data_IF_756665133674
#
_entry.id   IF_756665133674
#
_cell.length_a   1.000
_cell.length_b   1.000
_cell.length_c   1.000
_cell.angle_alpha   90.00
_cell.angle_beta   90.00
_cell.angle_gamma   90.00
#
_symmetry.space_group_name_H-M   'P 1'
#
loop_
_entity.id
_entity.type
_entity.pdbx_description
1 polymer ?
#
# COMPACT_ATOMS: atom_id res chain seq x y z
N UNK A 1 -18.93 9.01 -15.57
CA UNK A 1 -17.36 8.35 -16.15
C UNK A 1 -16.10 8.70 -14.39
N UNK A 2 -15.99 10.02 -14.01
CA UNK A 2 -14.74 9.61 -12.92
C UNK A 2 -15.30 9.24 -11.93
N UNK A 3 -15.83 9.12 -11.51
CA UNK A 3 -16.74 8.46 -10.38
C UNK A 3 -16.19 6.80 -10.27
N UNK A 4 -16.88 6.32 -11.14
CA UNK A 4 -16.79 4.97 -11.90
C UNK A 4 -14.56 4.70 -11.48
N UNK A 5 -14.29 5.81 -12.12
CA UNK A 5 -12.74 5.56 -11.98
C UNK A 5 -11.90 5.62 -10.61
N UNK A 6 -12.80 6.48 -9.75
CA UNK A 6 -12.49 6.63 -8.26
C UNK A 6 -12.81 5.34 -7.27
N UNK A 7 -13.50 4.69 -8.23
CA UNK A 7 -14.21 3.30 -7.51
C UNK A 7 -13.01 2.32 -7.75
N UNK A 8 -12.74 2.72 -9.25
CA UNK A 8 -11.71 1.22 -9.60
C UNK A 8 -10.03 1.71 -8.94
N UNK A 9 -9.79 2.62 -9.00
CA UNK A 9 -8.26 3.11 -8.22
C UNK A 9 -8.88 3.09 -6.52
N UNK A 10 -9.86 2.61 -5.84
CA UNK A 10 -9.95 2.38 -4.51
C UNK A 10 -9.91 0.94 -4.52
N UNK A 11 -10.60 0.28 -5.36
CA UNK A 11 -10.27 -1.52 -5.70
C UNK A 11 -9.05 -1.53 -5.74
N UNK A 12 -8.47 -1.15 -6.68
CA UNK A 12 -7.15 -1.28 -7.03
C UNK A 12 -5.91 -1.32 -6.01
N UNK A 13 -6.21 0.11 -4.92
CA UNK A 13 -5.67 0.05 -3.97
C UNK A 13 -5.43 -0.96 -3.06
N UNK A 14 -6.93 -1.63 -2.55
CA UNK A 14 -7.37 -2.43 -1.19
C UNK A 14 -6.57 -3.51 -1.91
N UNK A 15 -6.50 -4.18 -3.49
CA UNK A 15 -6.37 -5.36 -4.01
C UNK A 15 -4.26 -5.28 -3.97
N UNK A 16 -4.07 -4.02 -4.05
CA UNK A 16 -2.62 -3.61 -3.61
C UNK A 16 -2.13 -4.13 -2.33
N UNK A 17 -2.74 -3.21 -1.64
CA UNK A 17 -2.50 -3.52 -0.07
C UNK A 17 -2.48 -4.76 0.66
N UNK A 18 -4.16 -5.33 -0.24
CA UNK A 18 -4.39 -7.17 0.49
C UNK A 18 -3.01 -7.97 0.52
N UNK A 19 -2.86 -7.33 -1.17
CA UNK A 19 -1.91 -8.54 -2.09
C UNK A 19 -0.58 -8.60 -1.14
N UNK A 20 -0.14 -7.29 -0.52
CA UNK A 20 1.53 -7.28 0.06
C UNK A 20 0.86 -7.56 1.55
N UNK A 21 -0.27 -7.62 2.18
CA UNK A 21 0.08 -8.05 3.65
C UNK A 21 -0.09 -9.69 3.57
N UNK A 22 -0.87 -10.34 2.70
CA UNK A 22 -0.97 -11.84 2.63
C UNK A 22 -0.87 -12.41 1.99
N UNK A 23 -0.43 -11.87 0.70
CA UNK A 23 0.41 -12.45 -0.83
C UNK A 23 0.96 -13.52 -0.22
N UNK A 24 1.93 -13.58 0.61
CA UNK A 24 3.42 -14.53 0.93
C UNK A 24 2.57 -15.86 1.25
N UNK A 25 1.17 -15.92 1.80
CA UNK A 25 1.01 -17.36 2.59
C UNK A 25 0.71 -18.12 1.34
N UNK A 26 0.27 -17.99 0.43
CA UNK A 26 -0.28 -19.17 -1.15
C UNK A 26 1.20 -19.28 -1.46
N UNK A 27 1.80 -20.70 -1.74
CA UNK A 27 2.54 -21.21 -2.81
C UNK A 27 2.74 -20.60 -3.61
N UNK A 28 2.12 -20.76 -4.18
CA UNK A 28 1.47 -20.00 -6.02
C UNK A 28 2.03 -18.88 -5.86
N UNK A 29 1.64 -18.05 -4.80
CA UNK A 29 1.65 -16.35 -5.50
C UNK A 29 3.07 -15.89 -4.45
N UNK A 30 3.52 -16.76 -3.90
CA UNK A 30 4.73 -16.29 -3.43
C UNK A 30 5.91 -15.77 -4.32
N UNK A 31 6.42 -15.75 -5.46
CA UNK A 31 7.16 -15.34 -6.79
C UNK A 31 6.57 -13.98 -6.74
N UNK A 32 4.97 -14.09 -7.50
CA UNK A 32 4.42 -12.73 -7.82
C UNK A 32 4.41 -11.23 -6.82
N UNK A 33 4.39 -11.92 -5.29
CA UNK A 33 4.37 -11.48 -4.26
C UNK A 33 5.28 -11.00 -3.83
N UNK A 34 6.61 -11.25 -3.96
CA UNK A 34 8.11 -10.52 -3.72
C UNK A 34 8.60 -9.72 -4.69
N UNK A 35 8.03 -9.97 -6.16
CA UNK A 35 7.89 -8.75 -7.26
C UNK A 35 7.11 -7.66 -6.68
N UNK A 36 5.78 -7.81 -6.09
CA UNK A 36 4.83 -6.41 -6.41
C UNK A 36 5.58 -5.95 -4.72
N UNK A 37 6.03 -6.87 -3.50
CA UNK A 37 6.82 -6.14 -2.16
C UNK A 37 8.15 -5.09 -2.92
N UNK A 38 8.67 -5.86 -3.82
CA UNK A 38 10.17 -5.41 -4.11
C UNK A 38 9.71 -3.91 -4.63
N UNK A 39 8.70 -3.87 -5.42
CA UNK A 39 7.70 -2.69 -6.25
C UNK A 39 7.40 -1.81 -5.82
N UNK A 40 6.67 -2.27 -4.58
CA UNK A 40 6.34 -1.29 -3.20
C UNK A 40 7.34 -0.58 -2.59
N UNK A 41 8.79 -1.38 -2.19
CA UNK A 41 9.56 -0.93 -1.46
C UNK A 41 10.24 -0.02 -2.74
N UNK A 42 10.31 -0.31 -3.53
CA UNK A 42 11.21 0.91 -4.53
C UNK A 42 10.56 2.30 -4.74
N UNK A 43 9.38 1.81 -4.52
CA UNK A 43 8.09 3.11 -4.90
C UNK A 43 8.31 4.17 -3.40
N UNK A 44 8.84 3.78 -2.26
CA UNK A 44 8.88 4.01 -0.94
C UNK A 44 9.79 4.61 -1.08
N UNK A 45 11.02 3.71 -1.29
CA UNK A 45 12.73 4.36 -0.97
C UNK A 45 13.16 4.98 -1.69
N UNK A 46 12.53 5.50 -3.32
CA UNK A 46 12.93 6.64 -4.14
C UNK A 46 11.92 7.51 -3.83
N UNK A 47 10.66 7.74 -4.74
CA UNK A 47 9.45 8.07 -4.23
C UNK A 47 8.82 8.84 -2.80
N UNK A 48 9.50 7.57 -1.59
CA UNK A 48 8.78 8.11 -0.79
C UNK A 48 9.97 9.37 0.19
N UNK A 49 11.02 9.44 -0.26
CA UNK A 49 12.01 10.70 -0.03
C UNK A 49 11.25 12.11 0.13
N UNK A 50 10.12 11.86 -0.97
CA UNK A 50 9.88 13.52 -1.35
C UNK A 50 8.02 13.86 -0.86
N UNK A 51 7.65 12.21 -1.51
CA UNK A 51 6.08 12.23 -0.79
C UNK A 51 6.05 11.30 0.05
N UNK A 52 6.40 10.93 1.34
CA UNK A 52 6.27 10.00 2.38
C UNK A 52 6.40 8.63 1.88
N UNK A 53 6.29 8.23 3.81
CA UNK A 53 5.93 6.81 4.00
C UNK A 53 4.81 6.56 3.24
N UNK A 54 4.33 5.34 2.85
CA UNK A 54 2.84 5.04 2.45
C UNK A 54 2.78 5.32 1.10
N UNK A 55 3.36 6.39 0.19
CA UNK A 55 2.91 6.71 -1.06
C UNK A 55 3.02 5.72 -2.24
N UNK A 56 1.88 5.88 -2.86
CA UNK A 56 1.93 4.71 -4.31
C UNK A 56 1.58 6.17 -5.00
N UNK A 57 2.41 5.68 -6.56
CA UNK A 57 1.45 6.27 -7.46
C UNK A 57 0.22 6.63 -7.83
N UNK A 58 -0.30 4.91 -7.51
CA UNK A 58 -1.64 4.85 -8.00
C UNK A 58 -2.78 6.26 -6.84
N UNK A 59 -2.05 6.94 -5.84
CA UNK A 59 -2.55 7.57 -4.84
C UNK A 59 -2.96 8.74 -5.83
N UNK A 60 -1.71 9.29 -6.29
CA UNK A 60 -1.63 10.48 -7.17
C UNK A 60 -2.11 10.52 -8.07
N UNK A 61 -2.47 9.67 -8.73
CA UNK A 61 -3.47 9.37 -10.07
C UNK A 61 -5.29 9.21 -9.57
N UNK A 62 -5.11 8.92 -8.37
CA UNK A 62 -7.02 9.09 -7.66
C UNK A 62 -6.91 10.54 -7.16
N UNK A 63 -6.20 11.28 -6.68
CA UNK A 63 -6.08 12.47 -6.40
C UNK A 63 -6.49 12.97 -7.41
N UNK A 64 -5.93 13.27 -8.75
CA UNK A 64 -6.23 13.97 -9.77
C UNK A 64 -7.46 13.53 -10.26
N UNK A 65 -8.39 12.85 -9.92
CA UNK A 65 -9.85 12.27 -10.13
C UNK A 65 -10.77 12.84 -9.32
N UNK A 66 -10.17 12.46 -7.61
CA UNK A 66 -10.99 13.02 -6.48
C UNK A 66 -10.87 14.84 -6.82
N UNK A 67 -9.85 15.59 -6.92
CA UNK A 67 -9.88 16.73 -6.77
C UNK A 67 -10.66 17.35 -8.34
N UNK A 68 -10.70 16.38 -9.38
CA UNK A 68 -11.85 17.38 -9.92
C UNK A 68 -13.07 16.50 -9.86
N UNK A 69 -13.19 16.01 -9.26
CA UNK A 69 -14.77 15.65 -8.54
C UNK A 69 -14.87 16.73 -7.31
N UNK A 70 -13.96 17.36 -6.88
CA UNK A 70 -14.09 18.77 -5.66
C UNK A 70 -14.03 18.57 -4.33
N UNK A 71 -13.19 17.21 -4.57
CA UNK A 71 -12.42 16.61 -3.43
C UNK A 71 -11.53 18.08 -2.66
N UNK A 72 -10.96 18.43 -1.92
CA UNK A 72 -10.27 19.21 -1.69
C UNK A 72 -9.55 19.13 -0.04
N UNK A 73 -7.87 19.16 0.18
CA UNK A 73 -7.02 18.82 1.75
C UNK A 73 -7.36 17.68 1.28
N UNK A 74 -6.98 16.32 0.55
CA UNK A 74 -6.10 15.14 -0.03
C UNK A 74 -5.06 14.89 1.01
N UNK A 75 -4.86 14.14 1.64
CA UNK A 75 -3.49 13.55 2.25
C UNK A 75 -2.72 13.17 1.70
N UNK A 76 -1.75 12.85 1.79
CA UNK A 76 -0.80 12.16 0.82
C UNK A 76 -0.83 10.95 0.80
N UNK A 77 -1.14 10.12 1.97
CA UNK A 77 -1.51 8.69 1.69
C UNK A 77 -2.87 7.86 1.85
N UNK A 78 -3.70 6.58 0.97
CA UNK A 78 -4.38 6.62 0.55
C UNK A 78 -4.90 5.81 1.93
N UNK A 79 -4.36 5.30 3.01
CA UNK A 79 -4.40 4.57 4.52
C UNK A 79 -5.02 6.21 5.24
N UNK A 80 -4.11 6.96 5.12
CA UNK A 80 -4.57 8.63 6.01
C UNK A 80 -6.27 8.82 5.64
N UNK A 81 -6.30 8.72 4.15
CA UNK A 81 -7.43 9.39 3.67
C UNK A 81 -8.72 8.79 4.07
N UNK A 82 -8.65 7.14 4.03
CA UNK A 82 -9.58 6.33 4.23
C UNK A 82 -9.81 6.36 6.27
N UNK A 83 -8.53 6.17 6.96
CA UNK A 83 -8.98 6.58 8.34
C UNK A 83 -9.41 7.47 8.84
N UNK A 84 -9.26 8.42 7.75
CA UNK A 84 -9.76 10.05 7.81
C UNK A 84 -11.39 10.03 7.90
N UNK A 85 -11.24 9.21 7.00
CA UNK A 85 -13.01 9.13 6.50
C UNK A 85 -13.39 8.16 7.27
N UNK A 86 -13.20 7.42 7.86
CA UNK A 86 -13.91 6.08 8.40
C UNK A 86 -14.09 5.87 10.11
N UNK A 87 -12.72 7.08 10.49
CA UNK A 87 -12.84 7.95 11.75
C UNK A 87 -13.60 9.34 12.23
N UNK A 88 -13.66 9.91 10.90
CA UNK A 88 -14.54 11.37 11.30
C UNK A 88 -13.56 12.06 12.03
N UNK A 89 -12.17 11.43 12.62
CA UNK A 89 -11.56 12.67 12.87
C UNK A 89 -9.99 12.47 12.11
N UNK A 90 -9.37 14.02 12.29
CA UNK A 90 -8.14 13.99 11.14
C UNK A 90 -6.69 12.75 12.28
N UNK A 91 -7.03 11.85 12.11
CA UNK A 91 -5.83 10.90 12.17
C UNK A 91 -4.42 11.37 11.84
N UNK A 92 -3.71 11.33 13.11
CA UNK A 92 -2.17 11.82 12.97
C UNK A 92 -1.56 11.06 11.71
N UNK A 93 -0.93 11.94 10.73
CA UNK A 93 -0.31 10.85 9.60
C UNK A 93 0.94 10.25 10.16
N UNK A 94 1.75 10.74 10.70
CA UNK A 94 3.12 9.92 11.60
C UNK A 94 2.51 8.98 11.97
N UNK A 95 1.56 8.90 12.96
CA UNK A 95 0.57 7.26 13.26
C UNK A 95 0.46 6.55 11.98
N UNK A 96 -0.61 6.55 11.06
CA UNK A 96 -0.52 6.20 10.14
C UNK A 96 0.69 5.43 9.45
N UNK A 97 1.46 6.47 9.11
CA UNK A 97 2.83 6.20 8.75
C UNK A 97 3.76 5.13 9.34
N UNK A 98 3.45 5.40 10.46
CA UNK A 98 4.19 4.27 11.00
C UNK A 98 3.59 2.76 10.93
N UNK A 99 2.13 2.83 11.47
CA UNK A 99 1.21 1.10 11.13
C UNK A 99 1.72 0.93 9.87
N UNK A 100 1.78 1.77 8.77
CA UNK A 100 1.94 1.02 7.32
C UNK A 100 3.32 0.74 7.15
N UNK A 101 4.38 1.42 7.68
CA UNK A 101 5.62 0.64 7.73
C UNK A 101 5.62 0.00 8.46
N UNK A 102 5.30 -0.09 9.42
CA UNK A 102 5.44 -1.97 10.26
C UNK A 102 4.64 -3.06 9.68
N UNK A 103 3.36 -2.99 9.05
CA UNK A 103 2.70 -3.98 8.43
C UNK A 103 3.78 -4.34 7.54
N UNK A 104 4.31 -3.45 6.60
CA UNK A 104 4.82 -3.47 5.14
C UNK A 104 6.51 -4.02 5.72
N UNK A 105 7.06 -3.77 6.75
CA UNK A 105 8.16 -4.23 7.00
C UNK A 105 8.39 -6.09 7.70
N UNK A 106 6.91 -6.35 8.46
CA UNK A 106 6.22 -7.67 8.87
C UNK A 106 6.10 -8.32 7.71
N UNK A 107 5.33 -7.87 6.14
CA UNK A 107 5.17 -8.51 5.34
C UNK A 107 6.31 -8.77 4.71
N UNK A 108 7.44 -7.90 4.13
CA UNK A 108 8.77 -8.45 3.58
C UNK A 108 9.28 -9.67 4.56
N UNK A 109 9.61 -9.74 6.04
CA UNK A 109 9.85 -10.18 7.26
C UNK A 109 9.16 -11.92 6.42
N UNK A 110 8.20 -12.20 6.02
CA UNK A 110 7.62 -13.11 6.03
C UNK A 110 7.91 -13.68 4.39
N UNK A 111 7.58 -12.42 3.37
CA UNK A 111 8.53 -13.00 2.19
C UNK A 111 9.81 -13.46 1.89
N UNK A 112 10.45 -13.11 2.63
CA UNK A 112 12.06 -13.69 3.12
C UNK A 112 12.19 -14.90 3.74
N UNK A 113 11.34 -14.93 4.73
CA UNK A 113 11.60 -16.22 5.50
C UNK A 113 10.54 -17.60 4.40
N UNK A 114 9.59 -16.77 3.72
CA UNK A 114 8.87 -18.06 3.21
C UNK A 114 10.10 -18.50 1.53
N UNK A 115 10.39 -17.55 1.28
CA UNK A 115 10.54 -17.66 -0.24
C UNK A 115 12.56 -18.10 -0.08
N UNK A 116 13.35 -17.86 0.96
CA UNK A 116 14.19 -17.88 1.05
C UNK A 116 14.80 -19.22 2.13
N UNK A 117 14.41 -18.93 3.33
CA UNK A 117 14.50 -19.91 4.43
C UNK A 117 13.81 -21.10 4.85
N UNK A 118 12.31 -21.26 4.65
CA UNK A 118 11.36 -21.94 4.56
C UNK A 118 12.32 -23.12 2.87
N UNK A 119 12.86 -22.37 1.68
CA UNK A 119 12.65 -23.24 0.79
C UNK A 119 14.42 -24.40 1.24
N UNK A 120 15.08 -23.92 2.04
CA UNK A 120 16.60 -24.29 2.58
C UNK A 120 16.35 -25.24 3.38
N UNK A 121 15.59 -25.43 4.20
CA UNK A 121 15.00 -26.60 5.19
C UNK A 121 14.94 -27.68 4.34
N UNK A 122 15.43 -28.84 4.38
CA UNK A 122 14.46 -30.18 3.77
C UNK A 122 13.61 -30.45 4.78
N UNK A 123 12.69 -31.02 3.70
CA UNK A 123 11.06 -31.37 4.64
C UNK A 123 11.35 -32.80 5.11
#
# INVERSE_FOLDING_TARGET
>A
MMILLDWLFTLLHLIIIGFNLFGWIWPATRKAHLLVVALTLSCWLILGIWYGIGYCPVTDWQWQIKEKLGETDLPNSFVKYYADKISGQKVSSSFIDAITAISFAAAIMMTVYVNFIKKRLPN
#
